data_IF_766983288307
#
_entry.id   IF_766983288307
#
_cell.length_a   1.000
_cell.length_b   1.000
_cell.length_c   1.000
_cell.angle_alpha   90.00
_cell.angle_beta   90.00
_cell.angle_gamma   90.00
#
_symmetry.space_group_name_H-M   'P 1'
#
loop_
_entity.id
_entity.type
_entity.pdbx_description
1 polymer ?
#
# COMPACT_ATOMS: atom_id res chain seq x y z
N UNK A 1 16.72 14.08 -2.05
CA UNK A 1 15.83 13.04 -1.60
C UNK A 1 14.68 12.55 -3.14
N UNK A 2 15.24 11.31 -3.26
CA UNK A 2 14.60 10.78 -4.22
C UNK A 2 12.88 10.26 -4.09
N UNK A 3 12.55 10.74 -4.76
CA UNK A 3 11.05 10.17 -5.30
C UNK A 3 11.00 9.13 -4.66
N UNK A 4 10.15 8.51 -3.51
CA UNK A 4 10.27 6.90 -3.90
C UNK A 4 8.98 6.51 -5.16
N UNK A 5 9.56 5.74 -5.78
CA UNK A 5 9.04 5.30 -6.99
C UNK A 5 8.17 4.28 -6.78
N UNK A 6 6.95 4.70 -7.33
CA UNK A 6 5.61 3.89 -6.80
C UNK A 6 5.07 2.91 -7.84
N UNK A 7 5.73 1.73 -8.01
CA UNK A 7 5.48 0.90 -8.84
C UNK A 7 3.92 0.05 -8.58
N UNK A 8 2.99 0.61 -10.00
CA UNK A 8 1.48 0.31 -9.87
C UNK A 8 1.32 -0.81 -9.04
N UNK A 9 2.32 -2.04 -8.96
CA UNK A 9 2.25 -3.09 -7.72
C UNK A 9 1.96 -2.79 -6.45
N UNK A 10 2.86 -1.70 -5.86
CA UNK A 10 2.86 -0.90 -4.79
C UNK A 10 2.38 -0.67 -4.07
N UNK A 11 1.62 0.55 -4.80
CA UNK A 11 0.88 1.55 -5.07
C UNK A 11 -0.53 0.54 -4.65
N UNK A 12 -1.17 -0.31 -5.40
CA UNK A 12 -2.72 -1.36 -4.96
C UNK A 12 -2.24 -1.72 -4.08
N UNK A 13 -0.72 -2.81 -3.69
CA UNK A 13 -0.95 -2.98 -2.26
C UNK A 13 -1.48 -2.07 -1.05
N UNK A 14 -1.08 -1.07 -0.88
CA UNK A 14 -0.98 -0.43 -0.27
C UNK A 14 -2.70 0.51 -0.30
N UNK A 15 -2.94 0.82 -1.35
CA UNK A 15 -4.75 0.80 -1.62
C UNK A 15 -5.43 -0.07 -0.69
N UNK A 16 -4.92 -1.47 -0.86
CA UNK A 16 -5.62 -2.87 -0.22
C UNK A 16 -5.72 -1.95 1.27
N UNK A 17 -4.70 -2.20 1.69
CA UNK A 17 -3.90 -2.28 3.37
C UNK A 17 -4.97 -0.87 4.09
N UNK A 18 -5.04 0.40 3.28
CA UNK A 18 -5.83 1.24 3.16
C UNK A 18 -7.31 1.26 3.10
N UNK A 19 -7.60 0.40 2.12
CA UNK A 19 -8.96 -0.16 2.69
C UNK A 19 -9.51 -1.13 3.48
N UNK A 20 -8.63 -1.72 4.59
CA UNK A 20 -8.72 -1.96 5.51
C UNK A 20 -8.57 -3.87 5.36
N UNK A 21 -8.22 -4.01 4.09
CA UNK A 21 -7.79 -5.80 3.68
C UNK A 21 -7.02 -6.38 4.84
N UNK A 22 -6.95 -7.63 5.17
CA UNK A 22 -5.26 -8.21 5.59
C UNK A 22 -4.80 -8.43 4.94
N UNK A 23 -3.63 -8.56 5.05
CA UNK A 23 -2.61 -8.83 4.65
C UNK A 23 -2.43 -10.62 3.58
N UNK A 24 -3.39 -11.10 4.05
CA UNK A 24 -3.55 -12.41 3.50
C UNK A 24 -4.47 -12.08 2.30
N UNK A 25 -5.27 -11.65 2.30
CA UNK A 25 -5.94 -11.02 1.19
C UNK A 25 -5.69 -10.46 -0.26
N UNK A 26 -4.80 -9.81 0.58
CA UNK A 26 -4.03 -8.78 -0.42
C UNK A 26 -3.38 -9.78 -0.95
N UNK A 27 -2.28 -10.71 -0.41
CA UNK A 27 -1.40 -11.49 -0.88
C UNK A 27 -2.03 -12.38 -1.72
N UNK A 28 -3.21 -13.07 -1.65
CA UNK A 28 -4.13 -13.84 -2.65
C UNK A 28 -4.68 -12.62 -3.90
N UNK A 29 -5.06 -11.56 -3.96
CA UNK A 29 -5.13 -10.62 -4.69
C UNK A 29 -3.92 -10.42 -5.88
N UNK A 30 -3.11 -10.10 -5.16
CA UNK A 30 -1.58 -9.30 -5.45
C UNK A 30 -0.81 -10.77 -6.20
N UNK A 31 -1.40 -12.13 -5.84
CA UNK A 31 -0.24 -13.79 -5.98
C UNK A 31 1.37 -13.45 -5.61
N UNK A 32 1.42 -12.67 -4.09
CA UNK A 32 2.67 -12.97 -3.88
C UNK A 32 2.34 -13.38 -1.97
N UNK A 33 3.40 -13.43 -1.35
CA UNK A 33 2.98 -13.91 0.23
C UNK A 33 3.02 -12.77 1.09
N UNK A 34 1.93 -12.82 1.78
CA UNK A 34 1.80 -12.08 2.88
C UNK A 34 2.74 -11.45 3.80
N UNK A 35 3.72 -12.14 4.47
CA UNK A 35 5.14 -11.78 4.00
C UNK A 35 5.90 -10.38 3.47
N UNK A 36 5.40 -10.64 1.93
CA UNK A 36 6.05 -10.08 1.21
C UNK A 36 5.04 -8.59 1.04
N UNK A 37 4.16 -8.84 1.19
CA UNK A 37 2.59 -7.77 0.99
C UNK A 37 3.23 -7.12 2.45
N UNK A 38 3.65 -7.75 3.26
CA UNK A 38 3.64 -6.54 4.89
C UNK A 38 5.05 -5.65 4.42
N UNK A 39 6.57 -6.47 3.89
CA UNK A 39 7.55 -5.90 3.33
C UNK A 39 7.33 -4.72 2.79
N UNK A 40 6.61 -5.07 1.75
CA UNK A 40 6.04 -4.03 0.83
C UNK A 40 5.59 -2.58 1.85
N UNK A 41 4.16 -3.02 2.42
CA UNK A 41 3.91 -2.03 3.08
C UNK A 41 4.62 -1.43 3.80
N UNK A 42 5.21 -1.65 4.40
CA UNK A 42 6.84 -1.28 5.50
C UNK A 42 7.65 -0.23 4.86
N UNK A 43 8.10 -0.76 3.74
CA UNK A 43 8.94 0.33 3.15
C UNK A 43 8.16 1.17 2.41
N UNK A 44 6.88 1.24 1.86
CA UNK A 44 6.23 2.33 1.98
C UNK A 44 5.79 3.28 3.15
N UNK A 45 5.64 2.89 4.41
CA UNK A 45 5.55 4.07 5.08
C UNK A 45 7.17 4.37 5.75
N UNK A 46 7.72 3.62 5.44
CA UNK A 46 9.43 4.01 6.46
C UNK A 46 9.57 4.88 4.73
N UNK A 47 9.45 5.51 3.91
CA UNK A 47 10.27 5.71 2.26
C UNK A 47 9.20 6.91 2.03
N UNK A 48 7.75 6.48 2.27
CA UNK A 48 7.06 7.74 2.01
C UNK A 48 6.78 8.54 3.28
N UNK A 49 6.27 10.18 2.94
CA UNK A 49 6.02 10.72 3.74
C UNK A 49 4.93 10.71 4.14
N UNK A 50 4.43 10.75 5.16
CA UNK A 50 2.94 11.04 5.99
C UNK A 50 1.22 11.56 5.13
N UNK A 51 2.10 12.55 4.76
CA UNK A 51 1.00 13.45 3.57
C UNK A 51 0.80 12.55 2.95
N UNK A 52 1.66 11.97 1.35
CA UNK A 52 1.51 11.41 0.32
C UNK A 52 0.60 10.43 0.96
N UNK A 53 1.06 9.40 2.33
CA UNK A 53 -0.18 8.47 2.80
C UNK A 53 -0.89 8.58 2.47
N UNK A 54 -1.67 9.62 3.39
CA UNK A 54 -2.67 10.04 3.72
C UNK A 54 -3.96 10.67 2.24
N UNK A 55 -2.87 11.70 1.17
CA UNK A 55 -3.41 11.51 0.44
C UNK A 55 -4.25 9.92 -0.58
N UNK A 56 -3.67 9.02 -0.05
CA UNK A 56 -3.94 7.76 -1.02
C UNK A 56 -4.96 7.50 -0.06
N UNK A 57 -4.92 7.32 1.23
CA UNK A 57 -5.52 7.05 2.49
C UNK A 57 -7.62 7.56 2.06
N UNK A 58 -7.05 9.34 1.78
CA UNK A 58 -8.12 10.10 1.42
C UNK A 58 -8.72 9.62 -0.05
N UNK A 59 -8.05 9.69 -1.11
CA UNK A 59 -8.52 8.99 -2.15
C UNK A 59 -9.38 7.30 -2.15
N UNK A 60 -8.78 5.96 -0.99
CA UNK A 60 -9.41 5.47 -0.95
C UNK A 60 -10.80 5.18 -0.19
N UNK A 61 -10.94 6.13 0.49
CA UNK A 61 -12.06 6.17 1.07
C UNK A 61 -13.03 6.89 0.70
N UNK A 62 -12.79 8.08 -0.36
CA UNK A 62 -14.24 8.85 -1.44
C UNK A 62 -14.71 7.72 -2.42
N UNK A 63 -14.14 6.63 -2.32
CA UNK A 63 -14.61 5.34 -3.52
C UNK A 63 -15.83 4.47 -2.55
N UNK A 64 -16.16 4.96 -1.24
CA UNK A 64 -17.38 3.75 -0.46
C UNK A 64 -18.88 5.11 -0.44
#
# INVERSE_FOLDING_TARGET
MGSYNFTKQRKKVYQLHAEGKFFRDIAKEMKISATRAHQIVRRIEENVPKEELDKIKASVSKRK
#
